data_IF_109559288549
#
_entry.id   IF_109559288549
#
_cell.length_a   1.000
_cell.length_b   1.000
_cell.length_c   1.000
_cell.angle_alpha   90.00
_cell.angle_beta   90.00
_cell.angle_gamma   90.00
#
_symmetry.space_group_name_H-M   'P 1'
#
loop_
_entity.id
_entity.type
_entity.pdbx_description
1 polymer ?
#
# COMPACT_ATOMS: atom_id res chain seq x y z
N UNK A 1 8.95 -10.17 -6.42
CA UNK A 1 9.12 -8.55 -5.59
C UNK A 1 7.97 -8.34 -5.42
N UNK A 2 7.20 -8.29 -4.13
CA UNK A 2 6.01 -7.79 -3.63
C UNK A 2 5.93 -6.09 -3.91
N UNK A 3 5.23 -6.73 -4.89
CA UNK A 3 4.67 -4.44 -5.12
C UNK A 3 4.67 -4.00 -3.84
N UNK A 4 5.10 -2.51 -3.59
CA UNK A 4 4.35 -1.24 -2.38
C UNK A 4 3.29 -0.76 -2.88
N UNK A 5 2.31 0.00 -2.29
CA UNK A 5 1.55 0.60 -2.24
C UNK A 5 1.89 1.82 -1.29
N UNK A 6 1.25 3.17 -1.46
CA UNK A 6 0.90 4.04 -0.91
C UNK A 6 -0.52 3.82 -0.16
N UNK A 7 -0.44 4.90 1.10
CA UNK A 7 -1.73 4.75 1.27
C UNK A 7 -2.89 5.41 0.82
N UNK A 8 -2.46 6.49 -0.22
CA UNK A 8 -3.84 7.05 -0.70
C UNK A 8 -4.02 5.94 -2.18
N UNK A 9 -2.88 4.70 -2.76
CA UNK A 9 -3.67 3.50 -3.41
C UNK A 9 -4.44 2.77 -2.70
N UNK A 10 -4.37 2.58 -1.49
CA UNK A 10 -4.79 1.61 -0.06
C UNK A 10 -6.38 2.30 -0.01
N UNK A 11 -6.72 3.75 0.14
CA UNK A 11 -7.60 4.31 0.63
C UNK A 11 -8.77 3.88 -0.61
N UNK A 12 -8.39 4.29 -1.94
CA UNK A 12 -9.02 4.11 -2.94
C UNK A 12 -9.81 2.80 -3.02
N UNK A 13 -9.09 1.74 -2.50
CA UNK A 13 -10.49 0.51 -2.76
C UNK A 13 -10.68 0.36 -0.91
N UNK A 14 -11.84 1.38 -0.98
CA UNK A 14 -12.71 1.49 0.45
C UNK A 14 -13.84 1.21 0.14
N UNK A 15 -13.98 -0.14 -0.72
CA UNK A 15 -15.84 -0.30 -0.99
C UNK A 15 -15.74 -1.36 -0.71
N UNK A 16 -17.37 -2.49 -1.02
CA UNK A 16 -17.42 -4.06 -0.59
C UNK A 16 -17.18 -4.90 -1.49
N UNK A 17 -17.02 -4.39 -2.76
CA UNK A 17 -16.68 -5.16 -3.62
C UNK A 17 -14.87 -5.31 -4.12
N UNK A 18 -14.42 -4.02 -3.54
CA UNK A 18 -12.95 -3.35 -3.68
C UNK A 18 -12.72 -3.07 -2.76
N UNK A 19 -11.82 -3.99 -1.92
CA UNK A 19 -11.59 -3.30 -0.19
C UNK A 19 -10.71 -4.34 0.39
N UNK A 20 -9.33 -2.82 0.28
CA UNK A 20 -8.16 -3.53 0.71
C UNK A 20 -7.94 -2.84 2.06
N UNK A 21 -6.93 -3.11 2.85
CA UNK A 21 -6.56 -3.08 4.02
C UNK A 21 -4.84 -2.99 4.68
N UNK A 22 -4.55 -2.32 5.27
CA UNK A 22 -3.18 -1.92 5.63
C UNK A 22 -2.98 -3.20 6.82
N UNK A 23 -2.19 -4.05 7.08
CA UNK A 23 -1.71 -4.52 8.48
C UNK A 23 -0.69 -4.84 8.81
N UNK A 24 0.38 -4.32 9.70
CA UNK A 24 1.50 -5.01 9.80
C UNK A 24 2.50 -4.67 8.44
N UNK A 25 2.64 -3.58 7.68
CA UNK A 25 3.32 -2.94 6.89
C UNK A 25 2.84 -3.90 5.48
N UNK A 26 1.77 -4.86 5.22
CA UNK A 26 1.21 -5.70 4.33
C UNK A 26 -0.16 -5.05 3.64
N UNK A 27 -0.39 -4.98 2.46
CA UNK A 27 -2.06 -5.08 1.77
C UNK A 27 -2.74 -5.78 1.45
N UNK A 28 -3.61 -6.03 1.98
CA UNK A 28 -4.72 -7.71 1.77
C UNK A 28 -5.60 -7.07 1.26
N UNK A 29 -5.64 -7.91 -0.12
CA UNK A 29 -6.86 -7.86 -0.90
C UNK A 29 -8.55 -8.14 0.00
N UNK A 30 -9.05 -7.91 0.73
CA UNK A 30 -10.03 -8.75 1.36
C UNK A 30 -11.11 -8.79 0.46
N UNK A 31 -11.31 -8.51 -0.92
CA UNK A 31 -12.87 -8.48 -1.62
C UNK A 31 -13.26 -9.92 -1.64
N UNK A 32 -12.37 -10.85 -2.19
CA UNK A 32 -13.14 -12.42 -2.32
C UNK A 32 -13.37 -13.08 -0.67
N UNK A 33 -12.68 -12.63 -0.03
CA UNK A 33 -12.90 -13.08 1.14
C UNK A 33 -14.48 -12.46 1.40
N UNK A 34 -14.72 -10.98 1.72
CA UNK A 34 -16.01 -10.42 2.01
C UNK A 34 -17.23 -10.72 0.99
N UNK A 35 -16.70 -11.36 -0.34
CA UNK A 35 -17.73 -11.59 -1.42
C UNK A 35 -18.31 -12.99 -0.94
N UNK A 36 -17.55 -13.79 -0.62
CA UNK A 36 -17.85 -15.60 -0.21
C UNK A 36 -18.35 -15.17 1.57
N UNK A 37 -18.62 -14.42 1.99
CA UNK A 37 -19.14 -14.75 3.65
C UNK A 37 -20.14 -13.88 2.92
N UNK A 38 -20.60 -12.55 2.24
CA UNK A 38 -22.06 -12.20 1.90
C UNK A 38 -23.06 -13.51 1.84
N UNK A 39 -22.38 -14.45 0.34
CA UNK A 39 -23.18 -15.18 -0.45
C UNK A 39 -23.86 -16.60 1.13
N UNK A 40 -23.12 -16.17 2.48
CA UNK A 40 -23.82 -16.89 3.40
C UNK A 40 -24.56 -16.19 4.40
N UNK A 41 -25.98 -16.22 4.13
CA UNK A 41 -26.73 -15.48 4.92
C UNK A 41 -26.86 -15.54 6.27
N UNK A 42 -25.99 -16.53 6.87
CA UNK A 42 -26.18 -17.00 8.48
C UNK A 42 -24.24 -16.04 8.73
N UNK A 43 -23.31 -15.60 8.28
CA UNK A 43 -22.26 -15.15 8.76
C UNK A 43 -21.97 -13.81 7.69
N UNK A 44 -22.97 -13.41 6.79
CA UNK A 44 -22.80 -12.27 6.04
C UNK A 44 -22.55 -10.61 6.90
N UNK A 45 -22.99 -10.78 7.97
CA UNK A 45 -22.85 -10.05 9.21
C UNK A 45 -21.57 -9.73 9.95
N UNK A 46 -21.09 -10.93 9.61
CA UNK A 46 -18.94 -10.44 9.61
C UNK A 46 -18.15 -9.84 9.13
N UNK A 47 -18.96 -9.45 7.68
CA UNK A 47 -18.35 -8.52 6.63
C UNK A 47 -18.30 -6.85 6.74
N UNK A 48 -19.10 -6.81 7.89
CA UNK A 48 -19.74 -4.99 8.11
C UNK A 48 -18.44 -4.58 8.92
N UNK A 49 -17.77 -4.99 9.78
CA UNK A 49 -16.64 -4.40 10.24
C UNK A 49 -15.66 -4.37 9.04
N UNK A 50 -15.23 -5.28 8.33
CA UNK A 50 -14.34 -5.46 7.28
C UNK A 50 -14.36 -4.33 6.64
N UNK A 51 -15.72 -4.72 5.81
CA UNK A 51 -16.03 -3.29 5.15
C UNK A 51 -15.93 -1.76 5.40
N UNK A 52 -16.36 -1.41 6.76
CA UNK A 52 -16.20 -0.39 7.37
C UNK A 52 -14.74 0.14 7.20
N UNK A 53 -13.61 -0.79 7.61
CA UNK A 53 -12.35 -0.49 7.78
C UNK A 53 -11.29 -0.70 6.20
N UNK A 54 -12.31 -1.04 5.35
CA UNK A 54 -11.82 -0.71 3.73
C UNK A 54 -11.09 0.45 3.75
N UNK A 55 -10.05 0.37 2.96
CA UNK A 55 -9.32 1.49 2.77
C UNK A 55 -7.91 2.39 3.74
N UNK A 56 -8.29 1.65 4.80
CA UNK A 56 -7.36 2.32 6.13
C UNK A 56 -6.94 1.40 6.76
N UNK A 57 -6.28 1.46 7.80
CA UNK A 57 -4.70 1.07 7.81
C UNK A 57 -5.39 0.34 9.58
N UNK A 58 -5.14 -0.91 9.82
CA UNK A 58 -5.91 -2.11 11.14
C UNK A 58 -4.45 -2.49 11.45
N UNK A 59 -3.01 -1.94 11.33
CA UNK A 59 -1.73 -2.50 12.18
C UNK A 59 -2.28 -2.06 13.85
N UNK A 60 -3.53 -1.33 13.45
CA UNK A 60 -3.72 -1.25 15.46
C UNK A 60 -4.09 -2.57 16.23
N UNK A 61 -4.82 -3.43 15.48
CA UNK A 61 -5.20 -4.65 15.84
C UNK A 61 -4.03 -5.45 15.70
N UNK A 62 -3.11 -5.19 15.07
CA UNK A 62 -1.74 -6.60 15.01
C UNK A 62 -1.18 -6.08 16.73
N UNK A 63 -0.79 -7.20 17.38
CA UNK A 63 0.45 -7.61 18.24
C UNK A 63 1.46 -8.15 17.56
N UNK A 64 2.45 -7.25 17.41
CA UNK A 64 3.70 -7.73 17.21
C UNK A 64 4.59 -8.57 18.08
N UNK A 65 4.87 -8.64 19.59
CA UNK A 65 5.28 -9.44 20.13
C UNK A 65 4.31 -10.74 20.38
N UNK A 66 3.24 -11.46 20.09
CA UNK A 66 2.31 -12.43 19.37
C UNK A 66 2.14 -13.23 18.53
N UNK A 67 2.83 -11.90 17.00
CA UNK A 67 2.94 -12.29 16.12
C UNK A 67 1.06 -12.74 15.75
N UNK A 68 0.45 -12.07 16.10
CA UNK A 68 -1.27 -12.37 15.91
C UNK A 68 -2.35 -11.41 16.14
N UNK A 69 -3.38 -11.29 16.29
CA UNK A 69 -4.19 -10.39 16.55
C UNK A 69 -4.35 -9.85 17.92
N UNK A 70 -4.84 -8.53 18.46
CA UNK A 70 -4.25 -8.40 20.15
C UNK A 70 -5.33 -9.00 20.74
N UNK A 71 -5.39 -9.51 21.72
CA UNK A 71 -5.60 -10.37 22.80
C UNK A 71 -6.57 -9.14 24.02
N UNK A 72 -7.42 -9.25 24.50
CA UNK A 72 -8.21 -8.97 25.46
C UNK A 72 -8.76 -10.13 26.41
N UNK A 73 -9.43 -9.33 27.42
CA UNK A 73 -10.06 -9.96 28.36
C UNK A 73 -11.36 -9.80 28.26
N UNK A 74 -12.42 -10.63 28.35
CA UNK A 74 -13.90 -9.70 28.19
C UNK A 74 -14.23 -10.05 29.52
N UNK A 75 -15.00 -8.35 29.68
CA UNK A 75 -15.10 -8.29 31.38
C UNK A 75 -16.07 -8.95 31.36
N UNK A 76 -17.27 -9.73 30.72
CA UNK A 76 -18.46 -10.08 30.77
C UNK A 76 -18.23 -11.86 31.47
N UNK A 77 -17.44 -12.32 30.80
CA UNK A 77 -17.12 -13.48 30.59
C UNK A 77 -15.71 -14.34 31.35
N UNK A 78 -15.15 -13.15 31.62
CA UNK A 78 -13.58 -13.73 32.37
C UNK A 78 -12.36 -13.99 30.95
N UNK A 79 -13.25 -14.30 30.01
CA UNK A 79 -12.37 -15.30 28.78
C UNK A 79 -11.32 -14.31 28.16
N UNK A 80 -10.52 -14.92 27.47
CA UNK A 80 -9.29 -14.77 26.73
C UNK A 80 -9.62 -14.42 25.41
N UNK A 81 -10.24 -13.35 24.40
CA UNK A 81 -10.40 -13.25 23.80
C UNK A 81 -9.59 -11.86 22.33
N UNK A 82 -10.12 -11.94 21.39
CA UNK A 82 -9.57 -10.77 20.60
C UNK A 82 -10.30 -9.49 20.16
N UNK A 83 -9.30 -8.04 20.23
CA UNK A 83 -10.22 -6.95 20.76
C UNK A 83 -11.05 -6.58 19.50
N UNK A 84 -11.97 -6.65 19.43
CA UNK A 84 -12.92 -6.00 18.56
C UNK A 84 -13.66 -5.05 18.46
N UNK A 85 -13.43 -4.03 18.35
CA UNK A 85 -14.02 -2.58 18.75
C UNK A 85 -14.98 -2.21 17.74
N UNK A 86 -15.07 -3.12 16.96
CA UNK A 86 -15.97 -2.76 15.60
C UNK A 86 -16.86 -4.05 15.56
N UNK A 87 -16.86 -4.65 16.45
CA UNK A 87 -17.55 -6.31 16.52
C UNK A 87 -16.70 -7.65 15.53
N UNK A 88 -17.47 -8.55 15.85
CA UNK A 88 -16.77 -9.62 15.07
C UNK A 88 -16.57 -10.09 13.85
N UNK A 89 -15.53 -10.07 13.32
CA UNK A 89 -14.98 -11.24 11.87
C UNK A 89 -15.03 -11.59 11.56
N UNK A 90 -14.56 -12.58 10.14
CA UNK A 90 -14.44 -13.24 9.37
C UNK A 90 -13.01 -14.40 10.59
N UNK A 91 -13.28 -15.53 10.98
CA UNK A 91 -12.52 -16.54 11.45
C UNK A 91 -11.77 -16.17 12.86
N UNK A 92 -13.14 -15.18 13.27
CA UNK A 92 -12.31 -14.79 14.68
C UNK A 92 -13.24 -16.00 15.55
N UNK A 93 -12.85 -16.41 16.78
CA UNK A 93 -13.93 -17.33 17.87
C UNK A 93 -14.54 -16.94 18.36
N UNK A 94 -15.99 -17.80 18.63
CA UNK A 94 -17.19 -17.40 20.01
C UNK A 94 -16.63 -17.49 21.60
N UNK A 95 -16.72 -16.17 21.93
CA UNK A 95 -16.31 -16.83 23.61
C UNK A 95 -17.47 -17.79 23.81
N UNK A 96 -18.30 -18.12 23.57
CA UNK A 96 -19.48 -18.54 23.98
C UNK A 96 -19.51 -20.28 22.77
N UNK A 97 -19.83 -20.92 23.41
CA UNK A 97 -20.35 -22.18 22.24
C UNK A 97 -21.15 -21.50 21.23
N UNK A 98 -21.21 -21.38 20.30
CA UNK A 98 -22.34 -21.14 19.22
C UNK A 98 -22.13 -22.23 17.85
N UNK A 99 -23.45 -22.46 17.53
CA UNK A 99 -23.68 -23.08 16.40
C UNK A 99 -23.38 -21.81 15.03
N UNK A 100 -23.34 -20.97 15.31
CA UNK A 100 -22.81 -19.65 14.07
C UNK A 100 -21.89 -19.31 14.02
N UNK A 101 -20.79 -20.45 14.29
CA UNK A 101 -18.81 -19.97 13.84
C UNK A 101 -18.83 -21.15 12.83
N UNK A 102 -17.78 -20.30 11.69
CA UNK A 102 -17.42 -20.75 10.71
C UNK A 102 -16.56 -21.47 11.39
N UNK A 103 -16.12 -22.81 10.64
CA UNK A 103 -14.92 -23.68 11.03
C UNK A 103 -14.35 -24.38 9.19
N UNK A 104 -15.05 -23.69 8.42
CA UNK A 104 -14.45 -24.28 7.17
C UNK A 104 -12.98 -23.44 6.62
N UNK A 105 -11.86 -23.19 7.35
CA UNK A 105 -11.31 -22.59 7.17
C UNK A 105 -9.79 -23.39 7.86
N UNK A 106 -8.78 -23.18 7.19
CA UNK A 106 -7.42 -23.58 7.99
C UNK A 106 -6.18 -22.67 8.33
N UNK A 107 -6.67 -21.87 8.07
CA UNK A 107 -5.71 -20.65 8.27
C UNK A 107 -6.66 -19.36 8.47
N UNK A 108 -6.29 -18.16 9.57
CA UNK A 108 -7.37 -17.40 9.70
C UNK A 108 -7.33 -15.95 8.47
N UNK A 109 -7.85 -15.46 8.23
CA UNK A 109 -7.97 -14.19 6.87
C UNK A 109 -6.19 -13.49 7.14
N UNK A 110 -6.50 -13.10 8.29
CA UNK A 110 -5.32 -12.39 8.55
C UNK A 110 -4.01 -12.73 8.79
N UNK A 111 -3.77 -14.08 8.47
CA UNK A 111 -2.27 -14.84 8.56
C UNK A 111 -2.25 -15.68 6.86
N UNK A 112 -3.52 -15.25 6.24
CA UNK A 112 -3.06 -16.12 4.35
C UNK A 112 -2.76 -15.39 3.97
N UNK A 113 -1.87 -16.28 3.05
CA UNK A 113 -0.71 -15.52 2.03
C UNK A 113 -1.65 -15.09 0.52
N UNK A 114 -2.38 -15.81 0.45
CA UNK A 114 -3.58 -15.79 -0.42
C UNK A 114 -4.20 -14.02 -0.64
N UNK A 115 -3.98 -13.52 0.40
CA UNK A 115 -5.02 -12.18 0.75
C UNK A 115 -3.72 -10.87 0.40
N UNK A 116 -2.79 -11.41 0.64
CA UNK A 116 -1.48 -10.65 0.61
C UNK A 116 -1.16 -10.24 -1.15
N UNK A 117 -1.27 -8.84 -1.41
CA UNK A 117 -1.30 -8.54 -2.62
C UNK A 117 0.29 -7.67 -2.70
N UNK A 118 0.92 -7.57 -1.35
CA UNK A 118 1.83 -6.18 -1.44
C UNK A 118 2.28 -5.55 -0.31
N UNK A 119 3.14 -4.60 -0.03
CA UNK A 119 3.49 -4.29 1.15
C UNK A 119 3.19 -2.69 1.20
N UNK A 120 2.71 -1.95 2.34
CA UNK A 120 2.40 -1.00 2.15
C UNK A 120 3.83 0.04 2.66
N UNK A 121 4.32 0.48 1.77
CA UNK A 121 5.63 1.78 1.88
C UNK A 121 5.35 2.51 3.36
N UNK A 122 7.00 2.30 3.42
CA UNK A 122 6.94 2.90 5.16
C UNK A 122 7.30 4.50 5.16
N UNK A 123 7.78 4.95 3.79
CA UNK A 123 7.87 6.59 3.85
C UNK A 123 7.33 6.83 2.11
N UNK A 124 6.36 7.49 2.08
CA UNK A 124 5.87 8.18 0.90
C UNK A 124 6.47 9.54 0.79
N UNK A 125 7.08 9.94 -0.29
CA UNK A 125 8.12 10.84 -0.98
C UNK A 125 7.41 11.41 -2.47
N UNK A 126 7.78 12.62 -2.69
CA UNK A 126 7.06 13.36 -4.27
C UNK A 126 8.63 13.28 -4.91
N UNK A 127 8.02 12.95 -6.20
CA UNK A 127 8.95 13.13 -7.04
C UNK A 127 8.18 14.14 -8.29
N UNK A 128 8.97 14.94 -9.14
CA UNK A 128 8.37 15.98 -10.34
C UNK A 128 8.78 15.36 -11.49
N UNK A 129 8.42 14.78 -12.55
CA UNK A 129 8.62 14.30 -13.91
C UNK A 129 8.69 15.50 -14.62
N UNK A 130 9.59 15.61 -15.59
CA UNK A 130 9.57 16.41 -16.26
C UNK A 130 10.33 16.23 -17.75
N UNK A 131 9.23 15.97 -18.78
CA UNK A 131 9.84 15.73 -20.28
C UNK A 131 9.88 17.04 -21.02
N UNK A 132 11.11 16.73 -20.83
CA UNK A 132 12.07 17.53 -22.06
C UNK A 132 11.78 17.93 -23.41
N UNK A 133 11.06 17.03 -24.09
CA UNK A 133 10.82 17.37 -25.24
C UNK A 133 9.32 17.96 -25.38
N UNK A 134 7.80 17.66 -24.50
CA UNK A 134 7.24 18.53 -24.56
C UNK A 134 6.86 20.04 -22.98
N UNK A 135 7.91 19.41 -22.79
CA UNK A 135 7.48 20.55 -21.71
C UNK A 135 6.41 20.36 -20.38
N UNK A 136 6.01 19.17 -19.96
CA UNK A 136 5.28 18.37 -19.70
C UNK A 136 5.85 18.14 -17.92
N UNK A 137 5.41 18.63 -16.69
CA UNK A 137 5.67 18.16 -15.85
C UNK A 137 4.33 17.86 -14.48
N UNK A 138 4.90 16.49 -14.42
CA UNK A 138 3.82 15.89 -13.45
C UNK A 138 4.65 15.70 -12.12
N UNK A 139 3.79 15.83 -11.16
CA UNK A 139 4.42 15.58 -9.39
C UNK A 139 3.63 14.14 -9.17
N UNK A 140 4.79 13.08 -9.14
CA UNK A 140 4.00 12.09 -8.61
C UNK A 140 4.64 11.51 -7.11
N UNK A 141 3.86 10.65 -6.52
CA UNK A 141 3.93 10.59 -4.63
C UNK A 141 3.91 8.73 -5.43
N UNK A 142 5.36 8.77 -4.30
CA UNK A 142 6.46 7.48 -4.88
C UNK A 142 6.53 6.97 -3.34
N UNK A 143 6.55 5.41 -3.44
CA UNK A 143 7.37 4.84 -2.20
C UNK A 143 8.78 5.00 -2.31
N UNK A 144 9.55 5.18 -1.00
CA UNK A 144 11.15 5.08 -0.65
C UNK A 144 11.63 3.64 -1.59
N UNK A 145 11.01 2.06 -1.22
CA UNK A 145 11.45 1.60 -2.08
C UNK A 145 11.51 0.98 -2.89
N UNK A 146 10.68 1.61 -3.35
CA UNK A 146 10.74 1.28 -5.09
C UNK A 146 11.82 1.92 -5.52
N UNK A 147 12.51 0.41 -7.25
CA UNK A 147 13.14 1.14 -8.27
C UNK A 147 12.10 1.99 -9.04
N UNK A 148 13.44 2.77 -9.78
CA UNK A 148 12.84 3.52 -11.14
C UNK A 148 12.13 2.97 -12.23
N UNK A 149 12.31 1.55 -12.32
CA UNK A 149 11.83 0.85 -13.24
C UNK A 149 10.15 0.11 -12.61
N UNK A 150 9.91 0.40 -11.23
CA UNK A 150 8.52 -0.22 -10.49
C UNK A 150 7.94 1.35 -10.96
N UNK A 151 8.28 2.38 -10.87
CA UNK A 151 7.91 3.60 -10.28
C UNK A 151 7.63 3.82 -11.87
N UNK A 152 8.53 3.31 -12.93
CA UNK A 152 7.99 4.10 -14.28
C UNK A 152 6.90 2.83 -14.74
N UNK A 153 7.10 1.76 -14.22
CA UNK A 153 5.68 0.27 -14.73
C UNK A 153 4.22 0.62 -13.83
N UNK A 154 4.21 0.92 -13.15
CA UNK A 154 2.97 1.45 -11.38
C UNK A 154 2.12 2.78 -12.34
N UNK A 155 3.50 3.78 -11.93
CA UNK A 155 2.74 5.49 -11.52
C UNK A 155 2.80 5.85 -12.70
N UNK A 156 3.95 5.61 -13.94
CA UNK A 156 3.83 6.75 -15.09
C UNK A 156 3.67 6.39 -16.29
N UNK A 157 3.84 4.80 -16.48
CA UNK A 157 3.22 4.06 -17.96
C UNK A 157 1.82 4.64 -18.55
N UNK A 158 0.75 5.31 -17.14
CA UNK A 158 -0.76 5.22 -17.22
C UNK A 158 -0.72 6.93 -18.03
N UNK A 159 -0.02 7.71 -18.09
CA UNK A 159 0.15 8.83 -18.04
C UNK A 159 1.51 9.13 -19.36
N UNK A 160 2.37 8.44 -19.49
CA UNK A 160 2.75 8.10 -20.75
C UNK A 160 3.55 6.60 -21.61
N UNK A 161 2.36 5.94 -22.15
CA UNK A 161 2.56 4.45 -22.60
C UNK A 161 4.09 4.72 -22.78
N UNK A 162 4.80 5.52 -23.87
CA UNK A 162 5.76 5.21 -24.37
C UNK A 162 7.12 5.81 -23.51
N UNK A 163 6.96 6.35 -22.26
CA UNK A 163 7.60 6.06 -21.03
C UNK A 163 9.24 4.97 -20.90
N UNK A 164 8.65 4.04 -21.30
CA UNK A 164 9.80 2.95 -21.56
C UNK A 164 10.96 3.55 -22.77
N UNK A 165 10.52 4.42 -23.62
CA UNK A 165 11.52 5.03 -25.06
C UNK A 165 12.59 6.09 -24.56
N UNK A 166 12.28 6.84 -23.03
CA UNK A 166 12.93 7.92 -22.63
C UNK A 166 14.16 7.44 -21.45
N UNK A 167 15.34 8.43 -21.78
CA UNK A 167 16.58 8.17 -20.85
C UNK A 167 16.20 9.35 -19.60
N UNK A 168 15.96 8.38 -18.03
CA UNK A 168 15.97 9.15 -16.87
C UNK A 168 16.92 9.97 -16.85
N UNK A 169 16.98 11.09 -16.04
CA UNK A 169 17.89 11.67 -16.35
C UNK A 169 18.06 13.08 -14.95
N UNK A 170 18.51 13.52 -13.98
CA UNK A 170 19.17 13.92 -12.58
C UNK A 170 19.85 15.19 -13.21
N UNK A 171 19.03 16.73 -13.51
CA UNK A 171 20.13 17.31 -13.69
C UNK A 171 20.53 18.48 -12.37
N UNK A 172 21.09 17.83 -11.81
CA UNK A 172 22.08 18.31 -10.70
C UNK A 172 23.13 19.04 -11.55
N UNK A 173 24.48 20.02 -11.01
CA UNK A 173 25.54 20.65 -11.22
C UNK A 173 26.22 19.86 -11.95
N UNK A 174 26.57 18.48 -12.13
CA UNK A 174 26.86 17.38 -13.15
C UNK A 174 25.93 16.51 -13.42
N UNK A 175 25.36 17.05 -14.34
CA UNK A 175 23.63 15.75 -15.13
C UNK A 175 24.30 14.63 -15.04
N UNK A 176 23.43 13.23 -14.76
CA UNK A 176 23.50 12.40 -14.50
C UNK A 176 22.63 11.38 -14.63
N UNK A 177 22.57 10.08 -15.65
CA UNK A 177 21.76 9.27 -15.59
C UNK A 177 21.27 8.69 -15.00
N UNK A 178 19.94 8.10 -14.49
CA UNK A 178 19.73 7.35 -13.66
C UNK A 178 19.48 5.90 -13.69
N UNK A 179 20.25 4.98 -12.87
CA UNK A 179 19.93 3.65 -12.97
C UNK A 179 18.48 3.23 -12.81
N UNK A 180 17.64 2.61 -13.81
CA UNK A 180 16.68 2.14 -13.73
C UNK A 180 16.48 1.11 -12.60
N UNK A 181 17.22 0.36 -12.28
CA UNK A 181 17.19 -1.30 -11.48
C UNK A 181 17.18 -0.13 -9.99
N UNK A 182 18.08 0.29 -9.78
CA UNK A 182 18.09 1.20 -8.18
C UNK A 182 16.94 2.15 -8.04
N UNK A 183 17.08 2.26 -6.60
CA UNK A 183 15.79 2.84 -5.78
C UNK A 183 16.33 4.63 -6.39
N UNK A 184 15.26 5.43 -6.17
CA UNK A 184 15.93 6.71 -5.56
C UNK A 184 16.53 6.97 -5.07
N UNK A 185 17.24 6.94 -3.75
CA UNK A 185 18.25 6.75 -2.81
C UNK A 185 18.97 6.35 -3.28
N UNK A 186 19.32 5.19 -3.28
CA UNK A 186 20.63 4.53 -4.73
C UNK A 186 21.07 5.03 -5.07
N UNK A 187 19.93 6.06 -6.40
CA UNK A 187 20.26 6.54 -7.54
C UNK A 187 21.06 8.51 -6.78
N UNK A 188 21.05 8.84 -5.43
CA UNK A 188 21.56 9.86 -4.63
C UNK A 188 20.32 10.69 -5.01
N UNK A 189 19.14 10.47 -5.02
CA UNK A 189 18.06 11.15 -4.48
C UNK A 189 17.04 11.34 -3.48
N UNK A 190 17.89 11.92 -2.03
CA UNK A 190 18.14 11.53 -1.16
C UNK A 190 16.47 12.16 -0.73
N UNK A 191 15.86 11.90 0.19
CA UNK A 191 14.73 12.30 0.91
C UNK A 191 15.13 13.76 1.90
N UNK A 192 14.97 14.64 1.61
CA UNK A 192 14.85 15.79 2.77
C UNK A 192 13.82 16.27 3.90
N UNK A 193 12.95 15.78 3.59
CA UNK A 193 11.67 16.24 4.37
C UNK A 193 12.17 16.28 5.92
N UNK A 194 12.85 15.55 6.39
CA UNK A 194 12.79 15.21 7.60
C UNK A 194 13.82 16.76 7.90
N UNK A 195 14.92 16.89 7.10
CA UNK A 195 15.92 18.08 7.27
C UNK A 195 15.45 19.42 7.51
N UNK A 196 14.07 19.12 6.53
CA UNK A 196 13.05 20.52 6.25
C UNK A 196 12.61 20.88 7.36
N UNK A 197 11.81 19.82 8.02
CA UNK A 197 10.84 19.82 9.35
C UNK A 197 11.70 20.53 10.14
N UNK A 198 13.17 20.00 10.34
CA UNK A 198 13.69 20.55 11.61
C UNK A 198 14.65 21.61 11.83
N UNK A 199 14.31 22.15 10.11
CA UNK A 199 14.71 24.04 9.85
C UNK A 199 13.26 24.98 10.22
N UNK A 200 11.93 23.94 9.98
CA UNK A 200 11.08 24.85 10.37
C UNK A 200 10.10 25.11 9.05
N UNK A 201 11.07 24.52 7.84
CA UNK A 201 10.58 24.46 6.87
C UNK A 201 9.16 23.39 6.25
N UNK A 202 8.51 23.97 4.90
CA UNK A 202 7.47 22.98 4.62
C UNK A 202 8.35 21.68 4.60
N UNK A 203 7.85 20.14 4.80
CA UNK A 203 8.10 18.79 3.98
C UNK A 203 8.54 19.65 2.43
N UNK A 204 7.35 20.09 1.82
CA UNK A 204 7.51 19.94 -0.07
C UNK A 204 8.16 21.53 -0.28
N UNK A 205 8.97 22.00 0.43
CA UNK A 205 9.57 23.22 0.59
C UNK A 205 10.35 22.77 -0.94
N UNK A 206 11.28 21.57 -1.32
CA UNK A 206 11.56 20.91 -2.04
C UNK A 206 11.69 20.11 -2.89
N UNK A 207 11.17 19.86 -4.49
CA UNK A 207 10.27 18.46 -4.75
C UNK A 207 11.89 17.92 -5.88
N UNK A 208 12.09 16.93 -5.70
CA UNK A 208 13.32 16.44 -6.43
C UNK A 208 12.50 16.39 -8.15
N UNK A 209 13.51 17.10 -8.75
CA UNK A 209 12.76 16.92 -10.39
C UNK A 209 14.05 15.65 -11.18
N UNK A 210 13.22 14.72 -12.11
CA UNK A 210 13.47 13.81 -12.81
C UNK A 210 13.48 14.47 -14.09
N UNK A 211 14.35 14.61 -15.02
CA UNK A 211 14.06 14.57 -16.63
C UNK A 211 14.23 13.60 -17.67
N UNK A 212 13.24 13.32 -18.38
CA UNK A 212 12.92 12.36 -19.65
C UNK A 212 13.52 13.27 -21.01
N UNK A 213 14.50 12.55 -21.31
CA UNK A 213 15.01 12.74 -22.48
C UNK A 213 14.50 11.64 -23.27
N UNK A 214 13.66 12.23 -24.71
CA UNK A 214 13.55 11.18 -25.92
C UNK A 214 14.56 10.08 -26.26
N UNK A 215 14.36 9.23 -26.63
CA UNK A 215 15.72 8.59 -27.21
C UNK A 215 14.92 8.24 -28.71
N UNK A 216 15.06 8.29 -29.72
CA UNK A 216 15.20 8.10 -31.29
C UNK A 216 14.77 6.73 -31.50
N UNK A 217 14.05 6.24 -30.82
CA UNK A 217 13.33 4.82 -30.97
C UNK A 217 12.60 4.81 -32.36
N UNK A 218 12.72 3.91 -33.46
CA UNK A 218 11.68 3.68 -34.23
C UNK A 218 10.83 2.62 -33.70
N UNK A 219 10.33 2.14 -32.38
CA UNK A 219 9.94 1.68 -31.96
C UNK A 219 8.17 1.38 -31.86
N UNK A 220 8.01 2.30 -33.22
CA UNK A 220 6.33 2.53 -34.11
C UNK A 220 6.29 2.49 -35.45
N UNK A 221 5.82 1.36 -35.67
CA UNK A 221 5.38 1.44 -37.24
C UNK A 221 4.44 0.56 -37.47
#
# INVERSE_FOLDING_TARGET
MSRFYTTKEVREHAFHDDAYVSLNGKVLDLTSLIAAYKEMPKFAHLTKPLVQVAGTDISHWWDAEADDLRSCVDVNSGMRTYAMPLGRVPHMPTIYPDSNIDLNYDIPWWKDPQYIIGALTSRMRRIRIVNTLTGDETTLEVCAEETLEELLRERYLSINAHARSYTWVRLDPDPRELDMSRTLEDNGIHDEADSFEDLGLNADYYIPAIHLYYNDDLTEA
#
